data_IF_132819700476
#
_entry.id   IF_132819700476
#
_cell.length_a   1.000
_cell.length_b   1.000
_cell.length_c   1.000
_cell.angle_alpha   90.00
_cell.angle_beta   90.00
_cell.angle_gamma   90.00
#
_symmetry.space_group_name_H-M   'P 1'
#
loop_
_entity.id
_entity.type
_entity.pdbx_description
1 polymer ?
#
# COMPACT_ATOMS: atom_id res chain seq x y z
N UNK A 1 -25.83 -19.51 -8.47
CA UNK A 1 -24.34 -19.84 -7.78
C UNK A 1 -24.18 -19.31 -6.44
N UNK A 2 -24.57 -20.49 -5.93
CA UNK A 2 -24.75 -19.93 -4.46
C UNK A 2 -23.55 -20.54 -3.93
N UNK A 3 -22.77 -22.29 -4.34
CA UNK A 3 -21.61 -22.92 -4.14
C UNK A 3 -20.52 -23.26 -4.41
N UNK A 4 -20.14 -21.72 -5.19
CA UNK A 4 -18.56 -22.48 -5.44
C UNK A 4 -17.82 -22.49 -3.91
N UNK A 5 -17.25 -23.60 -3.60
CA UNK A 5 -16.57 -23.68 -2.64
C UNK A 5 -15.07 -23.79 -2.87
N UNK A 6 -14.23 -23.25 -1.71
CA UNK A 6 -12.92 -24.07 -1.61
C UNK A 6 -12.66 -25.34 -1.75
N UNK A 7 -11.72 -26.15 -3.25
CA UNK A 7 -11.66 -27.25 -3.26
C UNK A 7 -10.92 -28.20 -1.72
N UNK A 8 -10.36 -27.32 -1.00
CA UNK A 8 -10.38 -27.76 0.52
C UNK A 8 -11.05 -27.85 1.13
N UNK A 9 -12.19 -27.44 1.50
CA UNK A 9 -13.63 -27.65 2.03
C UNK A 9 -14.65 -28.50 1.67
N UNK A 10 -14.19 -28.39 0.12
CA UNK A 10 -15.45 -29.76 -0.19
C UNK A 10 -14.41 -31.40 0.26
N UNK A 11 -13.44 -31.05 0.22
CA UNK A 11 -12.60 -32.49 0.81
C UNK A 11 -12.85 -33.16 2.02
N UNK A 12 -12.99 -31.69 2.80
CA UNK A 12 -13.43 -32.30 4.27
C UNK A 12 -14.85 -32.51 4.38
N UNK A 13 -16.00 -31.74 3.37
CA UNK A 13 -17.31 -32.61 3.26
C UNK A 13 -17.08 -33.72 2.72
N UNK A 14 -16.26 -34.19 2.59
CA UNK A 14 -16.52 -35.72 1.77
C UNK A 14 -17.02 -35.64 0.28
N UNK A 15 -16.76 -34.61 -0.06
CA UNK A 15 -17.57 -34.31 -2.09
C UNK A 15 -16.40 -35.63 -2.79
N UNK A 16 -16.97 -35.15 -3.76
CA UNK A 16 -15.99 -36.35 -5.18
C UNK A 16 -15.15 -34.87 -5.81
N UNK A 17 -13.90 -34.86 -5.00
CA UNK A 17 -13.19 -33.92 -5.51
C UNK A 17 -12.32 -34.28 -7.01
N UNK A 18 -11.92 -35.22 -7.36
CA UNK A 18 -11.63 -35.48 -8.60
C UNK A 18 -12.49 -35.09 -9.83
N UNK A 19 -13.86 -35.24 -9.67
CA UNK A 19 -14.96 -34.90 -10.23
C UNK A 19 -14.76 -33.40 -10.35
N UNK A 20 -15.23 -32.72 -9.31
CA UNK A 20 -14.97 -31.38 -9.14
C UNK A 20 -14.26 -30.37 -9.50
N UNK A 21 -13.17 -30.70 -9.23
CA UNK A 21 -11.13 -30.85 -10.15
C UNK A 21 -11.73 -30.94 -11.70
N UNK A 22 -12.21 -31.78 -12.08
CA UNK A 22 -11.47 -32.11 -13.72
C UNK A 22 -12.88 -31.01 -13.88
N UNK A 23 -14.17 -30.89 -13.67
CA UNK A 23 -15.64 -29.94 -13.84
C UNK A 23 -14.49 -28.25 -13.95
N UNK A 24 -13.72 -27.95 -13.14
CA UNK A 24 -13.46 -26.87 -13.04
C UNK A 24 -12.18 -26.55 -13.90
N UNK A 25 -11.49 -27.63 -14.22
CA UNK A 25 -10.07 -27.32 -15.28
C UNK A 25 -10.36 -27.42 -16.50
N UNK A 26 -11.65 -28.23 -16.80
CA UNK A 26 -13.03 -28.13 -18.06
C UNK A 26 -13.48 -26.86 -18.79
N UNK A 27 -13.90 -26.56 -17.85
CA UNK A 27 -14.43 -25.11 -17.33
C UNK A 27 -13.89 -24.14 -18.79
N UNK A 28 -14.74 -23.92 -20.07
CA UNK A 28 -14.00 -22.76 -20.49
C UNK A 28 -14.05 -21.68 -20.31
N UNK A 29 -14.28 -20.97 -19.30
CA UNK A 29 -13.84 -19.78 -18.30
C UNK A 29 -12.69 -20.14 -17.55
N UNK A 30 -12.29 -21.12 -17.54
CA UNK A 30 -11.19 -21.77 -17.02
C UNK A 30 -9.95 -20.99 -17.29
N UNK A 31 -8.84 -19.98 -16.01
CA UNK A 31 -7.65 -19.35 -16.79
C UNK A 31 -6.68 -20.06 -15.86
N UNK A 32 -5.76 -20.82 -16.92
CA UNK A 32 -4.54 -21.27 -16.38
C UNK A 32 -3.28 -20.30 -16.86
N UNK A 33 -2.83 -20.21 -15.87
CA UNK A 33 -1.55 -19.01 -15.54
C UNK A 33 -0.30 -19.31 -16.25
N UNK A 34 -0.13 -20.44 -16.67
CA UNK A 34 1.26 -21.09 -16.51
C UNK A 34 2.38 -21.22 -15.56
N UNK A 35 1.94 -20.61 -14.35
CA UNK A 35 3.04 -20.79 -13.20
C UNK A 35 2.26 -22.25 -12.31
N UNK A 36 3.40 -22.71 -11.74
CA UNK A 36 3.68 -23.98 -11.29
C UNK A 36 4.03 -23.96 -9.88
N UNK A 37 3.26 -24.52 -8.88
CA UNK A 37 3.53 -24.45 -7.33
C UNK A 37 3.94 -25.72 -7.26
N UNK A 38 4.74 -26.31 -6.05
CA UNK A 38 4.72 -27.37 -5.54
C UNK A 38 3.99 -27.46 -4.27
N UNK A 39 2.49 -27.83 -3.86
CA UNK A 39 1.65 -27.61 -2.82
C UNK A 39 2.62 -28.12 -1.26
N UNK A 40 1.78 -27.15 -0.59
CA UNK A 40 2.26 -27.59 1.16
C UNK A 40 1.77 -28.43 1.64
N UNK A 41 2.24 -29.30 2.49
CA UNK A 41 1.36 -30.09 3.45
C UNK A 41 2.48 -30.17 4.31
N UNK A 42 1.59 -29.92 5.90
CA UNK A 42 2.60 -29.73 7.02
C UNK A 42 3.87 -29.28 7.21
N UNK A 43 3.78 -28.15 6.54
CA UNK A 43 4.96 -27.14 6.12
C UNK A 43 6.41 -27.60 5.32
N UNK A 44 6.11 -28.38 4.76
CA UNK A 44 6.75 -29.20 3.29
C UNK A 44 6.27 -29.13 2.39
N UNK A 45 7.07 -28.66 1.31
CA UNK A 45 6.98 -28.46 -0.52
C UNK A 45 6.40 -29.95 -0.74
N UNK A 46 4.95 -30.41 -1.63
CA UNK A 46 5.14 -31.91 -2.02
C UNK A 46 5.54 -31.87 -3.51
N UNK A 47 6.32 -33.22 -3.98
CA UNK A 47 7.17 -33.62 -5.48
C UNK A 47 6.23 -32.97 -6.23
N UNK A 48 4.77 -33.58 -6.20
CA UNK A 48 3.91 -33.19 -7.52
C UNK A 48 3.63 -31.25 -7.84
N UNK A 49 4.28 -31.01 -8.69
CA UNK A 49 3.39 -29.76 -9.36
C UNK A 49 2.11 -29.61 -9.77
N UNK A 50 1.58 -28.35 -9.26
CA UNK A 50 0.15 -28.17 -9.87
C UNK A 50 0.10 -26.88 -10.29
N UNK A 51 -0.37 -26.65 -11.72
CA UNK A 51 -0.68 -25.37 -12.46
C UNK A 51 -1.55 -24.62 -11.59
N UNK A 52 -1.00 -23.22 -11.45
CA UNK A 52 -2.19 -22.16 -11.17
C UNK A 52 -3.22 -21.90 -11.80
N UNK A 53 -4.38 -21.74 -11.31
CA UNK A 53 -5.89 -21.81 -12.55
C UNK A 53 -6.85 -20.98 -11.58
N UNK A 54 -7.62 -20.28 -12.12
CA UNK A 54 -8.51 -19.77 -11.48
C UNK A 54 -10.00 -19.77 -12.38
N UNK A 55 -10.84 -19.17 -11.98
CA UNK A 55 -12.32 -19.30 -12.39
C UNK A 55 -12.89 -17.87 -12.05
N UNK A 56 -13.28 -17.32 -13.27
CA UNK A 56 -13.33 -15.52 -13.09
C UNK A 56 -14.82 -15.92 -12.99
N UNK A 57 -15.38 -15.93 -11.51
CA UNK A 57 -17.17 -16.27 -10.80
C UNK A 57 -17.53 -15.04 -10.52
N UNK A 58 -18.87 -14.57 -10.43
CA UNK A 58 -19.52 -13.55 -10.34
C UNK A 58 -18.84 -12.57 -9.33
N UNK A 59 -18.23 -13.44 -8.05
CA UNK A 59 -17.68 -12.34 -7.31
C UNK A 59 -16.24 -11.53 -7.69
N UNK A 60 -15.22 -12.39 -8.48
CA UNK A 60 -14.39 -12.08 -9.18
C UNK A 60 -14.27 -10.62 -9.79
N UNK A 61 -15.79 -10.60 -10.49
CA UNK A 61 -16.08 -9.74 -11.99
C UNK A 61 -16.60 -8.22 -11.12
N UNK A 62 -17.38 -8.94 -9.93
CA UNK A 62 -18.08 -7.68 -9.37
C UNK A 62 -16.81 -6.74 -8.62
N UNK A 63 -15.76 -7.80 -8.05
CA UNK A 63 -15.30 -7.00 -7.13
C UNK A 63 -13.64 -6.22 -8.11
N UNK A 64 -13.92 -6.58 -9.28
CA UNK A 64 -12.83 -5.67 -10.23
C UNK A 64 -13.55 -4.20 -10.56
N UNK A 65 -14.74 -4.42 -11.15
CA UNK A 65 -15.54 -3.28 -11.60
C UNK A 65 -15.57 -2.31 -10.26
N UNK A 66 -16.42 -2.74 -8.81
CA UNK A 66 -16.12 -1.96 -7.80
C UNK A 66 -15.33 -1.16 -7.42
N UNK A 67 -13.43 -1.84 -7.80
CA UNK A 67 -12.74 -1.04 -7.31
C UNK A 67 -11.96 -0.41 -8.52
N UNK A 68 -12.21 -0.26 -9.68
CA UNK A 68 -12.42 0.70 -10.54
C UNK A 68 -13.04 1.51 -10.24
N UNK A 69 -14.29 1.89 -9.88
CA UNK A 69 -15.56 2.70 -9.82
C UNK A 69 -14.95 3.08 -8.83
N UNK A 70 -14.55 2.85 -7.23
CA UNK A 70 -13.80 3.24 -6.16
C UNK A 70 -12.65 4.19 -6.59
N UNK A 71 -11.72 3.63 -7.22
CA UNK A 71 -10.54 4.57 -8.05
C UNK A 71 -11.16 5.60 -8.54
N UNK A 72 -12.29 5.48 -9.61
CA UNK A 72 -12.57 6.94 -10.00
C UNK A 72 -13.50 7.81 -9.06
N UNK A 73 -14.30 7.25 -8.15
CA UNK A 73 -14.86 7.97 -7.07
C UNK A 73 -13.72 8.96 -6.19
N UNK A 74 -12.54 8.01 -5.69
CA UNK A 74 -11.10 8.61 -5.08
C UNK A 74 -10.46 9.89 -5.73
N UNK A 75 -10.79 9.87 -7.19
CA UNK A 75 -10.17 10.24 -8.23
C UNK A 75 -11.20 12.04 -7.87
N UNK A 76 -12.32 11.62 -8.10
CA UNK A 76 -13.34 12.62 -7.71
C UNK A 76 -13.08 13.55 -6.88
N UNK A 77 -13.13 12.83 -5.46
CA UNK A 77 -13.12 13.60 -4.21
C UNK A 77 -11.79 13.95 -3.70
N UNK A 78 -10.93 13.66 -4.60
CA UNK A 78 -9.71 14.18 -4.66
C UNK A 78 -9.31 15.69 -5.17
N UNK A 79 -10.06 15.69 -6.02
CA UNK A 79 -9.98 17.18 -6.68
C UNK A 79 -10.73 18.26 -6.24
N UNK A 80 -11.75 17.71 -5.44
CA UNK A 80 -12.07 18.79 -4.18
C UNK A 80 -11.31 19.71 -3.36
N UNK A 81 -10.28 18.83 -3.30
CA UNK A 81 -9.17 19.61 -2.15
C UNK A 81 -7.88 20.00 -2.83
N UNK A 82 -7.52 21.42 -2.59
CA UNK A 82 -6.47 21.90 -3.05
C UNK A 82 -5.14 21.43 -2.89
N UNK A 83 -4.63 21.87 -3.79
CA UNK A 83 -3.03 21.36 -4.24
C UNK A 83 -2.47 20.64 -3.14
N UNK A 84 -2.20 21.76 -2.03
CA UNK A 84 -1.63 21.75 -1.09
C UNK A 84 -1.93 20.63 0.35
N UNK A 85 -3.48 20.54 0.14
CA UNK A 85 -3.83 19.91 0.94
C UNK A 85 -3.96 17.95 0.45
N UNK A 86 -4.22 18.44 -1.09
CA UNK A 86 -4.11 17.00 -1.31
C UNK A 86 -2.65 16.30 -1.60
N UNK A 87 -1.38 16.73 -1.76
CA UNK A 87 -0.42 16.59 -1.70
C UNK A 87 -0.05 16.09 0.21
N UNK A 88 -0.63 17.00 1.42
CA UNK A 88 -0.49 16.30 2.94
C UNK A 88 -1.46 14.97 2.98
N UNK A 89 -2.15 14.92 1.95
CA UNK A 89 -3.00 13.75 2.46
C UNK A 89 -2.23 12.35 1.56
N UNK A 90 -1.38 12.42 0.61
CA UNK A 90 -0.84 11.16 -0.25
C UNK A 90 0.37 11.38 0.63
N UNK A 91 1.16 12.57 1.23
CA UNK A 91 2.32 11.88 1.91
C UNK A 91 1.80 11.34 3.26
N UNK A 92 0.66 11.82 3.86
CA UNK A 92 -0.06 11.06 5.35
C UNK A 92 -0.51 9.37 5.03
N UNK A 93 -1.06 9.28 4.15
CA UNK A 93 -1.46 7.99 3.03
C UNK A 93 0.39 7.30 3.22
N UNK A 94 1.13 7.78 2.21
CA UNK A 94 2.35 7.01 2.29
C UNK A 94 3.01 6.63 3.60
N UNK A 95 2.99 7.73 4.39
CA UNK A 95 3.61 7.27 5.24
C UNK A 95 3.14 6.18 6.02
N UNK A 96 1.64 6.22 6.46
CA UNK A 96 0.93 4.98 6.91
C UNK A 96 0.93 3.94 6.09
N UNK A 97 0.92 3.59 4.55
CA UNK A 97 1.81 2.45 4.29
C UNK A 97 2.95 1.84 4.70
N UNK A 98 3.98 2.64 4.41
CA UNK A 98 5.41 2.56 5.07
C UNK A 98 5.41 1.56 6.88
N UNK A 99 4.51 2.75 7.53
CA UNK A 99 4.51 2.02 9.12
C UNK A 99 4.08 0.61 9.15
N UNK A 100 2.47 0.59 7.80
CA UNK A 100 1.82 -1.03 8.46
C UNK A 100 2.74 -1.47 7.49
N UNK A 101 3.40 -1.05 6.34
CA UNK A 101 3.93 -2.67 5.77
C UNK A 101 5.33 -3.04 6.46
N UNK A 102 5.94 -2.07 7.24
CA UNK A 102 6.82 -2.87 8.08
C UNK A 102 6.55 -3.45 9.75
N UNK A 103 4.84 -2.63 10.00
CA UNK A 103 4.64 -3.67 11.27
C UNK A 103 3.82 -5.21 10.97
N UNK A 104 3.31 -5.24 9.65
CA UNK A 104 2.99 -6.59 9.11
C UNK A 104 4.16 -7.64 9.36
N UNK A 105 5.44 -7.24 9.25
CA UNK A 105 6.62 -8.09 9.64
C UNK A 105 6.97 -8.03 11.07
N UNK A 106 6.17 -7.41 11.88
CA UNK A 106 6.82 -6.92 13.15
C UNK A 106 8.20 -6.15 13.45
N UNK A 107 8.58 -5.42 12.01
CA UNK A 107 9.24 -4.47 12.24
C UNK A 107 8.90 -3.64 12.73
N UNK A 108 9.28 -3.02 13.95
CA UNK A 108 8.80 -1.16 14.56
C UNK A 108 9.20 -0.37 13.59
N UNK A 109 8.17 1.65 13.15
CA UNK A 109 8.52 2.03 12.56
C UNK A 109 7.81 2.98 13.43
N UNK A 110 8.31 4.24 13.52
CA UNK A 110 7.44 5.48 14.07
C UNK A 110 7.42 6.58 12.90
N UNK A 111 5.73 7.22 12.81
CA UNK A 111 5.97 8.67 12.10
C UNK A 111 7.10 9.31 12.13
N UNK A 112 7.96 9.72 12.69
CA UNK A 112 9.02 10.20 13.55
C UNK A 112 10.02 9.75 12.15
N UNK A 113 10.67 8.19 12.65
CA UNK A 113 11.24 7.65 11.54
C UNK A 113 11.20 7.28 10.06
N UNK A 114 10.22 8.01 9.65
CA UNK A 114 9.73 8.40 8.33
C UNK A 114 10.30 10.10 7.96
N UNK A 115 9.63 10.37 8.53
CA UNK A 115 9.95 12.21 8.63
C UNK A 115 11.10 11.96 8.73
N UNK A 116 11.68 11.46 9.27
CA UNK A 116 13.80 12.63 9.72
C UNK A 116 14.20 11.76 8.24
N UNK A 117 13.92 10.26 8.20
CA UNK A 117 14.61 9.83 6.49
C UNK A 117 13.69 10.65 5.40
N UNK A 118 12.83 11.51 5.49
CA UNK A 118 12.83 12.11 4.21
C UNK A 118 12.64 13.31 3.96
N UNK A 119 13.07 14.09 5.21
CA UNK A 119 14.03 15.52 5.11
C UNK A 119 15.21 15.51 5.24
N UNK A 120 16.23 14.32 5.54
CA UNK A 120 17.61 14.04 5.50
C UNK A 120 18.10 13.89 4.05
N UNK A 121 19.27 14.27 3.91
CA UNK A 121 20.28 13.77 2.73
C UNK A 121 21.43 12.76 3.48
N UNK A 122 21.21 12.30 4.28
CA UNK A 122 22.12 11.48 5.03
C UNK A 122 21.28 10.10 5.20
N UNK A 123 21.74 8.98 4.45
CA UNK A 123 20.89 7.92 4.40
C UNK A 123 20.43 7.00 5.78
N UNK A 124 19.29 7.09 6.46
CA UNK A 124 19.01 6.44 7.18
C UNK A 124 18.41 4.73 7.47
N UNK A 125 18.12 3.78 8.38
CA UNK A 125 17.55 2.96 8.06
C UNK A 125 15.68 3.21 7.33
N UNK A 126 15.97 2.48 6.61
CA UNK A 126 14.23 2.40 5.75
C UNK A 126 14.59 3.61 4.31
N UNK A 127 15.77 4.44 4.33
CA UNK A 127 15.81 5.32 3.22
C UNK A 127 15.50 4.83 1.77
N UNK A 128 16.07 3.86 1.06
CA UNK A 128 15.82 2.89 0.25
C UNK A 128 13.88 2.64 0.23
N UNK A 129 13.54 2.43 0.91
CA UNK A 129 12.21 2.05 0.91
C UNK A 129 11.23 3.34 0.58
N UNK A 130 11.50 4.23 1.41
CA UNK A 130 10.80 5.75 1.65
C UNK A 130 11.01 6.12 0.25
N UNK A 131 12.12 6.32 -0.34
CA UNK A 131 12.62 6.73 -1.40
C UNK A 131 11.83 6.23 -2.64
N UNK A 132 11.77 4.62 -2.43
CA UNK A 132 10.47 4.25 -3.96
C UNK A 132 9.18 4.61 -3.69
N UNK A 133 8.52 4.51 -2.17
CA UNK A 133 7.07 4.76 -2.06
C UNK A 133 6.93 6.45 -2.73
N UNK A 134 7.87 6.91 -2.96
CA UNK A 134 7.74 8.28 -3.00
C UNK A 134 7.89 8.74 -4.48
N UNK A 135 8.63 7.61 -5.28
CA UNK A 135 8.57 7.65 -6.44
C UNK A 135 6.95 7.32 -7.38
N UNK A 136 6.28 6.55 -6.09
CA UNK A 136 4.78 6.22 -6.41
C UNK A 136 3.97 7.64 -6.67
N UNK A 137 4.06 8.26 -5.25
CA UNK A 137 3.64 9.70 -5.89
C UNK A 137 3.84 10.34 -5.90
N UNK A 138 5.27 10.32 -7.33
CA UNK A 138 6.20 10.99 -8.12
C UNK A 138 5.44 10.81 -9.81
N UNK A 139 4.65 9.71 -9.87
CA UNK A 139 4.14 8.72 -10.81
C UNK A 139 5.67 8.25 -11.73
N UNK A 140 6.57 7.53 -10.83
CA UNK A 140 8.30 7.33 -11.53
C UNK A 140 8.19 6.06 -11.27
N UNK A 141 7.39 5.37 -11.80
CA UNK A 141 6.92 3.82 -12.00
C UNK A 141 7.74 2.95 -12.95
N UNK A 142 9.38 2.54 -13.22
CA UNK A 142 9.87 1.64 -13.44
C UNK A 142 9.32 0.09 -13.43
N UNK A 143 9.32 0.04 -15.02
CA UNK A 143 8.93 -1.59 -15.10
C UNK A 143 9.54 -2.33 -15.04
N UNK A 144 9.70 -3.70 -15.07
CA UNK A 144 10.47 -5.01 -14.34
C UNK A 144 10.16 -5.58 -15.35
N UNK A 145 11.60 -5.93 -15.97
CA UNK A 145 11.44 -7.22 -17.24
C UNK A 145 12.55 -8.18 -16.88
N UNK A 146 13.66 -7.95 -15.89
CA UNK A 146 13.98 -9.17 -16.04
C UNK A 146 14.34 -9.37 -14.38
N UNK A 147 15.40 -10.26 -13.47
CA UNK A 147 15.79 -10.65 -12.85
C UNK A 147 16.88 -9.92 -11.78
N UNK A 148 17.23 -9.39 -12.99
CA UNK A 148 18.46 -7.89 -12.88
C UNK A 148 17.77 -7.19 -11.91
N UNK A 149 16.89 -6.28 -12.55
CA UNK A 149 16.25 -5.25 -12.07
C UNK A 149 15.58 -5.82 -10.60
N UNK A 150 14.74 -6.91 -10.82
CA UNK A 150 14.19 -7.22 -9.18
C UNK A 150 15.39 -6.66 -8.20
N UNK A 151 16.64 -7.79 -8.07
CA UNK A 151 17.71 -7.86 -7.48
C UNK A 151 18.23 -5.77 -7.59
N UNK A 152 18.55 -5.30 -8.50
CA UNK A 152 18.31 -3.83 -8.25
C UNK A 152 17.90 -2.73 -7.25
N UNK A 153 16.38 -2.77 -7.50
CA UNK A 153 14.98 -2.98 -6.96
C UNK A 153 15.44 -2.96 -5.10
N UNK A 154 15.45 -4.26 -5.06
CA UNK A 154 15.84 -4.99 -3.56
C UNK A 154 17.33 -4.40 -3.31
N UNK A 155 18.18 -4.14 -3.90
CA UNK A 155 19.35 -3.69 -3.14
C UNK A 155 19.35 -2.14 -2.65
N UNK A 156 18.49 -1.58 -3.81
CA UNK A 156 18.29 0.16 -3.12
C UNK A 156 16.85 0.32 -2.35
N UNK A 157 16.39 -0.62 -2.09
CA UNK A 157 15.44 -0.85 -0.98
C UNK A 157 16.19 -1.03 0.31
N UNK A 158 16.75 -1.95 0.64
CA UNK A 158 17.29 -2.50 1.93
C UNK A 158 18.84 -2.40 2.10
N UNK A 159 19.63 -2.21 0.85
CA UNK A 159 20.93 -1.92 1.25
C UNK A 159 21.20 -1.37 3.22
N UNK A 160 20.68 -0.32 3.17
CA UNK A 160 21.11 0.33 4.37
C UNK A 160 20.48 -0.56 5.84
N UNK A 161 19.63 -1.96 5.67
CA UNK A 161 18.93 -2.48 6.43
C UNK A 161 19.90 -3.62 6.44
N UNK A 162 20.57 -4.28 5.32
CA UNK A 162 21.66 -5.04 5.21
C UNK A 162 23.06 -4.96 5.36
N UNK A 163 23.32 -3.70 6.01
CA UNK A 163 24.73 -2.89 6.40
C UNK A 163 24.37 -3.19 8.12
N UNK A 164 23.18 -3.11 8.53
CA UNK A 164 22.21 -3.21 9.98
C UNK A 164 22.67 -4.85 10.16
N UNK A 165 22.35 -5.55 9.32
CA UNK A 165 21.77 -7.34 9.84
C UNK A 165 22.66 -7.88 8.29
N UNK A 166 24.40 -7.77 8.63
CA UNK A 166 25.41 -8.29 6.88
C UNK A 166 24.59 -9.91 6.96
N UNK A 167 24.20 -10.96 7.63
CA UNK A 167 23.75 -11.55 7.83
C UNK A 167 22.34 -12.33 6.52
N UNK A 168 21.73 -11.15 5.83
CA UNK A 168 20.69 -10.96 5.13
C UNK A 168 21.81 -10.69 3.68
N UNK A 169 22.34 -10.44 4.37
CA UNK A 169 23.48 -10.27 3.03
C UNK A 169 23.23 -11.75 1.77
N UNK A 170 22.57 -10.91 0.66
CA UNK A 170 22.41 -12.45 -0.69
C UNK A 170 24.11 -12.61 -1.22
N UNK A 171 24.22 -14.13 -0.71
CA UNK A 171 25.15 -15.40 -1.44
C UNK A 171 25.44 -15.71 -2.57
N UNK A 172 24.34 -15.51 -3.18
CA UNK A 172 23.94 -16.18 -4.83
C UNK A 172 24.18 -14.93 -5.75
N UNK A 173 24.09 -15.17 -7.24
CA UNK A 173 24.25 -14.19 -8.42
C UNK A 173 23.49 -12.80 -8.11
N UNK A 174 21.93 -13.22 -7.84
CA UNK A 174 20.94 -12.48 -7.77
C UNK A 174 20.01 -12.91 -6.49
N UNK A 175 20.00 -13.92 -6.18
CA UNK A 175 19.19 -14.44 -5.27
C UNK A 175 19.80 -15.36 -3.93
N UNK A 176 19.38 -15.46 -2.86
CA UNK A 176 19.28 -16.39 -1.68
C UNK A 176 20.11 -17.78 -2.30
N UNK A 177 20.77 -18.49 -1.49
CA UNK A 177 21.42 -19.83 -2.03
C UNK A 177 20.95 -20.89 -0.80
N UNK A 178 20.59 -20.25 0.16
CA UNK A 178 19.72 -21.08 1.55
C UNK A 178 18.34 -21.22 1.83
N UNK A 179 18.27 -21.91 2.62
CA UNK A 179 16.48 -21.98 2.62
C UNK A 179 16.50 -21.06 3.46
N UNK A 180 14.99 -20.81 3.29
CA UNK A 180 14.16 -19.49 4.15
C UNK A 180 12.82 -20.38 4.26
N UNK A 181 12.43 -20.15 5.84
CA UNK A 181 11.00 -20.42 6.52
C UNK A 181 10.10 -19.12 6.04
N UNK A 182 9.22 -19.25 5.26
CA UNK A 182 7.94 -18.40 5.54
C UNK A 182 7.13 -18.40 7.14
N UNK A 183 7.26 -17.40 8.01
CA UNK A 183 6.56 -17.38 8.75
C UNK A 183 5.25 -16.62 8.21
N UNK A 184 4.27 -16.80 9.46
CA UNK A 184 2.89 -15.75 9.49
C UNK A 184 3.50 -14.95 11.28
N UNK A 185 2.06 -14.02 10.91
CA UNK A 185 2.90 -13.43 12.01
C UNK A 185 2.34 -13.98 13.19
N UNK A 186 2.35 -15.12 13.63
CA UNK A 186 2.53 -15.56 15.43
C UNK A 186 3.96 -16.29 15.03
N UNK A 187 4.90 -15.78 13.97
CA UNK A 187 6.08 -16.76 13.99
C UNK A 187 6.22 -18.07 13.71
N UNK A 188 4.97 -18.47 13.22
CA UNK A 188 4.57 -20.28 12.98
C UNK A 188 5.12 -20.67 11.37
N UNK A 189 6.09 -21.22 11.05
CA UNK A 189 6.55 -21.60 10.43
C UNK A 189 5.07 -22.27 9.28
N UNK A 190 4.63 -21.45 8.21
CA UNK A 190 4.34 -21.73 7.08
C UNK A 190 4.26 -22.76 6.00
N UNK A 191 5.44 -22.10 5.54
CA UNK A 191 6.48 -23.57 4.21
C UNK A 191 7.85 -22.82 4.37
N UNK A 192 8.58 -23.92 3.63
CA UNK A 192 9.89 -23.45 3.02
C UNK A 192 9.14 -22.74 1.51
N UNK A 193 10.39 -21.65 1.51
CA UNK A 193 10.88 -21.23 0.02
C UNK A 193 11.33 -21.74 -0.56
N UNK A 194 11.49 -21.36 -1.72
CA UNK A 194 12.43 -22.23 -2.94
C UNK A 194 13.80 -22.47 -2.63
N UNK A 195 14.18 -23.62 -2.28
CA UNK A 195 15.48 -24.58 -1.69
C UNK A 195 16.73 -23.80 -2.53
N UNK A 196 16.44 -23.07 -3.35
CA UNK A 196 17.81 -22.78 -4.37
C UNK A 196 18.32 -21.72 -5.38
N UNK A 197 19.14 -21.09 -5.08
CA UNK A 197 19.20 -19.97 -6.22
C UNK A 197 18.28 -20.40 -7.92
N UNK A 198 18.91 -21.90 -8.46
CA UNK A 198 18.47 -22.16 -9.98
C UNK A 198 17.16 -21.85 -9.41
N UNK A 199 16.39 -22.30 -8.95
CA UNK A 199 14.80 -22.67 -8.81
C UNK A 199 14.67 -21.26 -8.16
N UNK A 200 14.79 -20.56 -7.99
CA UNK A 200 14.12 -19.50 -7.51
C UNK A 200 14.45 -18.70 -9.09
N UNK A 201 15.45 -18.31 -9.37
CA UNK A 201 15.92 -17.69 -11.25
C UNK A 201 14.98 -18.43 -12.16
N UNK A 202 14.64 -19.62 -12.46
CA UNK A 202 13.52 -19.93 -13.14
C UNK A 202 12.22 -19.36 -12.61
N UNK A 203 11.82 -19.42 -11.38
CA UNK A 203 10.54 -19.17 -10.90
C UNK A 203 10.08 -17.31 -11.11
N UNK A 204 11.24 -17.24 -10.90
CA UNK A 204 11.07 -15.63 -11.25
C UNK A 204 11.36 -15.26 -12.65
N UNK A 205 11.88 -15.60 -13.47
CA UNK A 205 11.98 -15.80 -14.93
C UNK A 205 10.49 -15.73 -15.19
N UNK A 206 9.45 -17.16 -14.70
CA UNK A 206 8.08 -17.46 -15.35
C UNK A 206 7.19 -16.23 -14.85
N UNK A 207 7.61 -15.97 -13.52
CA UNK A 207 6.64 -14.78 -13.30
C UNK A 207 6.85 -13.51 -14.03
N UNK A 208 8.27 -13.20 -14.50
CA UNK A 208 7.95 -11.82 -15.48
C UNK A 208 7.45 -11.97 -16.72
N UNK A 209 7.58 -13.39 -17.06
CA UNK A 209 6.95 -13.84 -18.40
C UNK A 209 4.99 -14.12 -17.97
N UNK A 210 4.59 -13.95 -16.77
CA UNK A 210 3.48 -13.96 -16.42
C UNK A 210 2.98 -12.37 -16.51
N UNK A 211 3.60 -11.65 -15.59
CA UNK A 211 3.47 -10.01 -14.97
C UNK A 211 3.44 -9.76 -17.10
N UNK A 212 4.11 -9.81 -17.86
CA UNK A 212 3.92 -9.16 -19.58
C UNK A 212 3.08 -9.96 -20.12
N UNK A 213 2.24 -10.99 -19.67
CA UNK A 213 1.03 -11.26 -20.27
C UNK A 213 -0.41 -10.32 -20.25
N UNK A 214 -0.43 -9.94 -21.30
CA UNK A 214 -1.81 -9.21 -22.08
C UNK A 214 -3.51 -9.68 -21.66
N UNK A 215 -3.62 -11.26 -21.51
CA UNK A 215 -4.93 -11.22 -22.00
C UNK A 215 -5.10 -11.92 -20.27
N UNK A 216 -5.13 -11.44 -19.54
CA UNK A 216 -5.66 -11.24 -18.25
C UNK A 216 -5.74 -10.01 -17.25
N UNK A 217 -6.88 -9.64 -17.13
CA UNK A 217 -7.32 -8.14 -16.21
C UNK A 217 -5.62 -8.18 -15.00
N UNK A 218 -5.42 -6.65 -15.24
CA UNK A 218 -4.05 -6.40 -14.64
C UNK A 218 -4.24 -6.85 -12.87
N UNK A 219 -5.35 -6.45 -12.58
CA UNK A 219 -5.91 -6.88 -11.01
C UNK A 219 -5.79 -8.54 -10.63
N UNK A 220 -5.96 -8.92 -11.35
CA UNK A 220 -5.95 -10.87 -11.15
C UNK A 220 -4.69 -11.02 -11.42
N UNK A 221 -4.08 -10.15 -12.33
CA UNK A 221 -2.41 -10.35 -12.52
C UNK A 221 -1.57 -9.75 -11.44
N UNK A 222 -1.83 -8.84 -10.68
CA UNK A 222 -1.11 -8.28 -9.63
C UNK A 222 -0.85 -9.09 -8.53
N UNK A 223 -2.52 -9.43 -8.06
CA UNK A 223 -2.70 -10.44 -7.25
C UNK A 223 -1.89 -11.92 -6.99
N UNK A 224 -1.79 -12.37 -8.23
CA UNK A 224 -1.11 -13.78 -8.61
C UNK A 224 -0.01 -13.65 -8.78
N UNK A 225 0.82 -12.49 -9.17
CA UNK A 225 2.31 -11.78 -9.12
C UNK A 225 2.51 -11.97 -7.85
N UNK A 226 1.94 -10.74 -6.91
CA UNK A 226 2.06 -11.04 -5.20
C UNK A 226 2.09 -12.16 -4.60
N UNK A 227 0.91 -13.17 -4.84
CA UNK A 227 1.29 -14.48 -4.63
C UNK A 227 2.24 -15.38 -4.81
N UNK A 228 2.21 -14.90 -6.35
CA UNK A 228 3.81 -15.75 -6.48
C UNK A 228 4.94 -15.61 -6.09
N UNK A 229 5.56 -14.11 -6.48
CA UNK A 229 6.67 -13.78 -5.61
C UNK A 229 6.74 -14.06 -3.90
N UNK A 230 5.43 -14.06 -3.17
CA UNK A 230 6.05 -14.75 -1.83
C UNK A 230 6.12 -15.90 -1.54
N UNK A 231 5.70 -16.86 -2.76
CA UNK A 231 5.62 -18.43 -2.30
C UNK A 231 6.96 -18.55 -2.77
N UNK A 232 7.72 -17.83 -4.07
CA UNK A 232 9.19 -18.24 -4.27
C UNK A 232 10.06 -17.93 -3.24
N UNK A 233 9.80 -16.40 -2.42
CA UNK A 233 10.26 -16.11 -1.07
C UNK A 233 11.62 -15.61 -1.84
N UNK A 234 11.95 -14.79 -2.64
CA UNK A 234 13.71 -15.48 -3.01
C UNK A 234 15.30 -14.45 -2.46
N UNK A 235 14.53 -13.77 -1.15
CA UNK A 235 15.82 -12.79 -0.44
C UNK A 235 15.84 -13.73 1.10
N UNK A 236 16.90 -13.47 2.05
CA UNK A 236 17.12 -13.71 3.05
C UNK A 236 16.02 -12.94 3.81
N UNK A 237 14.97 -11.61 3.92
CA UNK A 237 14.92 -11.07 4.64
C UNK A 237 14.19 -10.02 3.92
N UNK A 238 13.33 -9.43 4.05
CA UNK A 238 12.29 -7.98 3.30
C UNK A 238 11.17 -8.51 1.88
N UNK A 239 11.43 -10.11 1.78
CA UNK A 239 10.52 -10.53 0.81
C UNK A 239 8.86 -9.80 0.92
N UNK A 240 8.41 -9.47 2.17
CA UNK A 240 6.80 -9.57 2.47
C UNK A 240 7.12 -7.79 1.90
N UNK A 241 7.82 -6.99 2.46
CA UNK A 241 7.86 -5.41 2.51
C UNK A 241 8.03 -5.60 0.96
N UNK A 242 8.86 -6.18 -0.05
CA UNK A 242 9.20 -5.79 -1.36
C UNK A 242 8.11 -6.34 -2.19
N UNK A 243 7.38 -7.51 -1.58
CA UNK A 243 5.98 -7.99 -2.45
C UNK A 243 5.11 -7.02 -2.26
N UNK A 244 5.01 -6.07 -1.12
CA UNK A 244 3.43 -5.37 -1.03
C UNK A 244 4.29 -3.93 -1.30
N UNK A 245 5.70 -3.30 -1.77
CA UNK A 245 5.94 -2.04 -2.50
C UNK A 245 5.73 -2.66 -4.11
N UNK A 246 5.90 -3.54 -4.47
CA UNK A 246 6.00 -3.74 -6.30
C UNK A 246 4.50 -3.84 -6.39
N UNK A 247 3.91 -4.28 -5.49
CA UNK A 247 2.05 -4.38 -5.56
C UNK A 247 2.17 -2.98 -5.42
N UNK A 248 2.01 -2.61 -4.43
CA UNK A 248 1.47 -1.21 -3.92
C UNK A 248 1.89 -0.30 -5.49
N UNK A 249 3.14 0.13 -6.00
CA UNK A 249 3.33 0.52 -7.36
C UNK A 249 2.81 -0.21 -8.46
N UNK A 250 2.42 -1.12 -8.82
CA UNK A 250 1.70 -1.60 -9.59
C UNK A 250 0.10 -1.53 -9.64
N UNK A 251 -0.32 -1.19 -8.54
CA UNK A 251 -1.97 -0.34 -8.52
C UNK A 251 -1.86 0.80 -8.63
N UNK A 252 -1.01 1.31 -7.66
CA UNK A 252 -0.81 2.67 -8.35
C UNK A 252 -0.84 3.46 -9.88
N UNK A 253 0.36 2.43 -10.55
CA UNK A 253 0.24 2.66 -12.37
C UNK A 253 -1.04 2.57 -12.94
N UNK A 254 -1.59 1.76 -12.32
CA UNK A 254 -2.94 1.09 -12.84
C UNK A 254 -4.08 1.57 -12.91
N UNK A 255 -4.39 2.62 -11.54
CA UNK A 255 -5.78 2.74 -10.94
C UNK A 255 -5.22 4.41 -10.66
N UNK A 256 -4.93 4.62 -9.24
CA UNK A 256 -4.31 5.66 -8.70
C UNK A 256 -3.21 5.81 -7.45
N UNK A 257 -2.87 6.78 -7.25
CA UNK A 257 -1.74 6.87 -6.41
C UNK A 257 -2.46 6.62 -4.83
N UNK A 258 -3.83 6.43 -4.61
CA UNK A 258 -4.64 6.49 -3.29
C UNK A 258 -4.38 4.68 -2.77
N UNK A 259 -5.22 4.15 -4.01
CA UNK A 259 -4.82 2.69 -4.33
C UNK A 259 -4.16 2.12 -3.81
N UNK A 260 -3.34 2.37 -4.48
CA UNK A 260 -1.24 1.77 -4.51
C UNK A 260 -1.34 1.62 -2.82
N UNK A 261 -1.17 3.20 -2.27
CA UNK A 261 -0.60 3.57 -1.29
C UNK A 261 -1.51 2.97 0.01
N UNK A 262 -3.02 2.66 0.16
CA UNK A 262 -3.76 1.82 0.97
C UNK A 262 -3.83 0.52 1.42
N UNK A 263 -2.93 -0.17 0.53
CA UNK A 263 -2.85 -1.77 0.39
C UNK A 263 -2.13 -2.73 1.98
N UNK A 264 -1.25 -2.15 2.39
CA UNK A 264 -0.80 -2.37 3.56
C UNK A 264 -1.66 -1.95 5.12
N UNK A 265 -2.11 -0.87 4.33
CA UNK A 265 -3.50 -0.35 5.74
C UNK A 265 -3.91 -1.52 5.81
N UNK A 266 -4.89 -1.81 4.68
CA UNK A 266 -5.93 -2.99 4.65
C UNK A 266 -5.62 -3.88 5.66
N UNK A 267 -4.30 -4.33 4.72
CA UNK A 267 -3.83 -5.66 4.82
C UNK A 267 -3.34 -6.08 6.39
N UNK A 268 -2.94 -4.56 7.10
CA UNK A 268 -2.50 -5.00 8.19
C UNK A 268 -3.67 -5.10 8.98
N UNK A 269 -4.77 -4.62 8.98
CA UNK A 269 -6.08 -4.51 9.94
C UNK A 269 -6.89 -5.94 9.76
N UNK A 270 -6.26 -6.63 9.17
CA UNK A 270 -6.87 -8.13 7.97
C UNK A 270 -5.80 -9.08 8.18
N UNK A 271 -5.11 -9.48 9.28
CA UNK A 271 -3.23 -9.89 8.97
C UNK A 271 -3.48 -11.14 9.00
N UNK A 272 -4.48 -11.43 9.89
CA UNK A 272 -5.08 -12.88 9.87
C UNK A 272 -5.70 -13.63 8.79
N UNK A 273 -7.01 -12.89 8.13
CA UNK A 273 -7.06 -13.27 6.75
C UNK A 273 -6.19 -13.15 5.78
N UNK A 274 -5.30 -12.14 5.74
CA UNK A 274 -4.16 -12.48 4.58
C UNK A 274 -3.47 -13.57 4.87
N UNK A 275 -2.42 -13.75 5.74
CA UNK A 275 -1.83 -15.08 6.17
C UNK A 275 -2.65 -16.35 5.84
N UNK A 276 -3.85 -16.41 5.99
CA UNK A 276 -4.98 -17.45 5.86
C UNK A 276 -4.91 -17.78 3.71
N UNK A 277 -4.82 -16.52 3.68
CA UNK A 277 -4.87 -16.63 2.07
C UNK A 277 -4.06 -17.57 1.12
N UNK A 278 -2.74 -17.14 2.33
CA UNK A 278 -1.21 -17.68 1.73
C UNK A 278 -1.66 -19.36 1.64
N UNK A 279 -1.85 -19.56 3.05
CA UNK A 279 -1.63 -20.90 3.65
C UNK A 279 -2.71 -21.90 3.01
N UNK A 280 -4.03 -21.41 2.23
CA UNK A 280 -5.25 -22.18 1.96
C UNK A 280 -4.81 -22.20 0.40
N UNK A 281 -4.35 -20.83 -0.65
CA UNK A 281 -4.14 -21.53 -1.93
C UNK A 281 -2.92 -22.22 -2.13
N UNK A 282 -2.10 -22.13 -1.40
CA UNK A 282 -0.52 -23.13 -0.94
C UNK A 282 -1.05 -24.63 -0.67
N UNK A 283 -1.97 -25.12 0.02
CA UNK A 283 -2.52 -26.13 0.65
C UNK A 283 -2.78 -27.10 -0.03
N UNK A 284 -1.94 -28.17 -0.18
CA UNK A 284 -2.14 -29.54 -1.43
C UNK A 284 -3.64 -30.35 -1.20
N UNK A 285 -4.25 -29.73 -0.65
CA UNK A 285 -6.07 -30.04 -0.75
C UNK A 285 -6.62 -28.90 -1.35
N UNK A 286 -5.86 -27.88 -1.85
CA UNK A 286 -6.55 -27.15 -3.20
C UNK A 286 -6.02 -27.37 -4.54
N UNK A 287 -5.01 -27.98 -4.71
CA UNK A 287 -4.95 -28.17 -6.10
C UNK A 287 -4.12 -27.14 -7.30
N UNK A 288 -3.86 -26.27 -6.52
CA UNK A 288 -3.69 -24.84 -7.59
C UNK A 288 -4.26 -23.80 -7.70
N UNK A 289 -5.74 -24.02 -7.18
CA UNK A 289 -7.22 -23.09 -7.56
C UNK A 289 -6.59 -21.63 -6.48
N UNK A 290 -6.13 -20.60 -7.51
CA UNK A 290 -6.02 -19.03 -6.82
C UNK A 290 -7.20 -17.98 -6.90
N UNK A 291 -8.54 -19.02 -7.31
CA UNK A 291 -9.67 -17.77 -7.38
C UNK A 291 -9.85 -17.34 -5.64
N UNK A 292 -10.52 -17.98 -4.64
CA UNK A 292 -10.39 -17.73 -3.24
C UNK A 292 -9.45 -16.91 -2.86
N UNK A 293 -8.00 -16.40 -3.36
CA UNK A 293 -7.06 -15.41 -3.38
C UNK A 293 -7.33 -14.50 -3.83
N UNK A 294 -7.72 -14.48 -5.16
CA UNK A 294 -7.99 -13.44 -5.95
C UNK A 294 -9.37 -12.47 -5.11
N UNK A 295 -10.16 -13.36 -4.96
CA UNK A 295 -11.51 -13.03 -4.13
C UNK A 295 -10.84 -12.13 -2.74
N UNK A 296 -10.17 -12.95 -1.69
CA UNK A 296 -9.68 -12.15 -1.18
C UNK A 296 -8.52 -10.85 -1.08
N UNK A 297 -8.46 -10.71 -1.83
CA UNK A 297 -7.18 -9.66 -1.89
C UNK A 297 -7.57 -8.58 -2.76
N UNK A 298 -8.61 -8.91 -4.07
CA UNK A 298 -9.49 -7.54 -4.18
C UNK A 298 -10.42 -7.24 -3.12
N UNK A 299 -10.54 -7.67 -1.69
CA UNK A 299 -11.73 -7.46 -1.03
C UNK A 299 -10.19 -6.51 -0.07
N UNK A 300 -9.19 -6.99 0.03
CA UNK A 300 -8.56 -5.73 0.49
C UNK A 300 -8.47 -4.52 0.24
N UNK A 301 -7.93 -4.93 -1.36
CA UNK A 301 -8.17 -3.29 -2.35
C UNK A 301 -9.05 -3.19 -1.96
N UNK A 302 -9.94 -3.21 -2.29
CA UNK A 302 -11.41 -2.13 -1.98
C UNK A 302 -11.67 -2.25 -0.30
N UNK A 303 -11.50 -2.53 0.47
CA UNK A 303 -11.06 -2.04 2.08
C UNK A 303 -10.10 -1.11 2.00
N UNK A 304 -9.19 -1.20 1.58
CA UNK A 304 -8.02 0.30 1.34
C UNK A 304 -8.96 1.31 0.87
N UNK A 305 -9.34 1.31 -0.40
CA UNK A 305 -10.01 2.35 -1.03
C UNK A 305 -11.23 2.80 -0.17
N UNK A 306 -12.32 2.41 0.29
CA UNK A 306 -13.19 2.64 1.27
C UNK A 306 -12.88 3.24 2.10
N UNK A 307 -11.43 3.42 2.60
CA UNK A 307 -10.50 3.87 3.91
C UNK A 307 -10.20 5.41 3.12
N UNK A 308 -9.79 5.28 2.27
CA UNK A 308 -9.36 6.91 2.09
C UNK A 308 -10.50 6.98 1.36
N UNK A 309 -11.51 6.92 0.79
CA UNK A 309 -12.92 7.25 0.07
C UNK A 309 -13.37 8.08 1.65
N UNK A 310 -13.38 7.46 2.61
CA UNK A 310 -14.07 7.96 3.95
C UNK A 310 -13.02 9.40 4.50
N UNK A 311 -11.67 9.15 4.45
CA UNK A 311 -10.70 10.10 4.64
C UNK A 311 -10.61 11.19 3.75
N UNK A 312 -10.83 11.27 2.68
CA UNK A 312 -11.09 12.40 1.81
C UNK A 312 -12.57 12.85 1.86
N UNK A 313 -13.89 12.32 2.51
CA UNK A 313 -14.62 12.89 2.51
C UNK A 313 -14.77 13.87 3.51
N UNK A 314 -14.62 13.67 4.72
CA UNK A 314 -13.94 13.35 6.25
C UNK A 314 -13.64 15.25 6.21
N UNK A 315 -12.18 15.08 5.25
CA UNK A 315 -11.44 16.00 5.21
C UNK A 315 -12.12 17.09 4.21
N UNK A 316 -13.05 17.31 3.28
CA UNK A 316 -13.32 17.59 2.21
C UNK A 316 -14.70 18.58 3.42
N UNK A 317 -15.52 17.83 3.84
CA UNK A 317 -16.92 17.91 5.04
C UNK A 317 -15.63 19.05 5.97
N UNK A 318 -14.85 18.96 6.53
CA UNK A 318 -14.08 20.08 7.45
C UNK A 318 -14.04 20.70 6.57
N UNK A 319 -13.49 20.92 5.68
CA UNK A 319 -12.73 22.15 4.55
C UNK A 319 -13.82 23.31 4.42
N UNK A 320 -15.00 22.68 3.92
CA UNK A 320 -16.12 22.95 3.37
C UNK A 320 -16.86 23.46 4.90
N UNK A 321 -17.14 23.39 5.78
CA UNK A 321 -17.65 23.83 7.63
C UNK A 321 -16.43 24.55 7.42
N UNK A 322 -15.49 24.42 7.58
CA UNK A 322 -14.46 25.95 7.88
C UNK A 322 -14.98 27.40 7.34
N UNK A 323 -14.85 27.15 5.61
CA UNK A 323 -14.60 27.67 4.93
C UNK A 323 -16.33 28.27 5.06
N UNK A 324 -17.11 27.87 5.40
CA UNK A 324 -18.86 28.59 5.68
C UNK A 324 -18.56 29.27 6.85
N UNK A 325 -18.09 28.61 7.98
CA UNK A 325 -17.23 29.11 9.35
C UNK A 325 -16.83 30.57 8.89
N UNK A 326 -15.93 30.36 7.97
CA UNK A 326 -15.12 31.51 8.01
C UNK A 326 -16.22 32.92 7.54
N UNK A 327 -16.54 32.73 6.72
CA UNK A 327 -17.48 33.62 5.59
C UNK A 327 -18.42 33.85 6.59
N UNK A 328 -19.03 33.56 7.87
CA UNK A 328 -19.75 34.14 8.80
C UNK A 328 -19.14 34.82 9.61
N UNK A 329 -17.78 35.15 9.60
CA UNK A 329 -17.09 36.10 10.18
C UNK A 329 -16.93 37.34 10.02
N UNK A 330 -16.96 38.45 11.09
CA UNK A 330 -16.07 39.81 10.39
C UNK A 330 -14.84 40.09 10.37
N UNK A 331 -14.56 38.93 9.06
CA UNK A 331 -13.20 39.23 8.69
C UNK A 331 -12.99 39.96 7.71
N UNK A 332 -12.54 40.57 7.15
CA UNK A 332 -11.88 41.41 5.71
C UNK A 332 -11.72 40.03 4.76
N UNK A 333 -11.47 40.19 3.70
CA UNK A 333 -11.50 38.80 2.79
C UNK A 333 -9.91 38.45 2.46
N UNK A 334 -8.92 39.48 2.88
CA UNK A 334 -7.78 38.73 2.99
C UNK A 334 -7.38 38.20 4.25
N UNK A 335 -7.90 38.75 5.25
CA UNK A 335 -8.43 37.88 6.88
C UNK A 335 -8.78 36.22 6.73
N UNK A 336 -9.63 36.74 5.99
CA UNK A 336 -10.41 35.13 5.82
C UNK A 336 -9.28 34.26 4.81
N UNK A 337 -8.71 34.55 3.65
CA UNK A 337 -7.95 33.76 2.81
C UNK A 337 -6.82 33.26 4.06
N UNK A 338 -6.35 34.21 4.74
CA UNK A 338 -4.84 34.08 5.83
C UNK A 338 -5.40 32.62 6.97
N UNK A 339 -6.81 32.81 7.56
CA UNK A 339 -7.29 31.95 8.20
C UNK A 339 -7.44 30.71 7.10
N UNK A 340 -7.96 30.51 6.21
CA UNK A 340 -8.03 29.30 5.69
C UNK A 340 -7.02 28.74 5.49
N UNK A 341 -5.78 28.95 5.25
CA UNK A 341 -4.56 28.65 5.08
C UNK A 341 -3.79 28.25 6.38
N UNK A 342 -4.56 28.77 7.57
CA UNK A 342 -4.22 28.23 8.65
C UNK A 342 -5.61 27.16 9.03
N UNK A 343 -5.99 27.07 9.09
CA UNK A 343 -7.21 25.66 8.51
C UNK A 343 -6.71 24.38 7.99
N UNK A 344 -6.58 25.46 6.88
CA UNK A 344 -5.80 23.89 6.05
C UNK A 344 -4.33 23.20 6.49
N UNK A 345 -3.93 23.86 7.13
CA UNK A 345 -2.86 23.75 8.09
C UNK A 345 -2.63 22.80 9.16
N UNK A 346 -4.18 22.83 9.51
CA UNK A 346 -4.45 22.62 10.82
C UNK A 346 -5.24 20.97 10.86
N UNK A 347 -6.03 21.02 9.74
CA UNK A 347 -6.88 19.80 9.51
C UNK A 347 -5.53 19.25 8.22
N UNK A 348 -4.98 19.11 7.41
CA UNK A 348 -3.77 18.31 6.93
C UNK A 348 -2.73 17.85 7.17
N UNK A 349 -2.04 18.80 8.12
CA UNK A 349 -0.59 18.98 8.65
C UNK A 349 -0.08 18.38 9.32
N UNK A 350 0.64 17.78 10.10
CA UNK A 350 1.71 17.86 11.63
C UNK A 350 2.31 18.49 11.76
N UNK A 351 2.97 19.45 11.23
CA UNK A 351 3.98 20.59 10.97
C UNK A 351 3.28 21.68 11.37
N UNK A 352 3.80 22.70 12.48
CA UNK A 352 3.17 23.98 12.34
C UNK A 352 3.98 24.95 10.67
N UNK A 353 3.38 25.79 10.72
CA UNK A 353 3.30 26.48 8.94
C UNK A 353 3.76 27.82 9.34
N UNK A 354 5.17 27.92 8.92
CA UNK A 354 6.33 29.32 8.88
C UNK A 354 5.61 30.37 8.28
N UNK A 355 5.42 31.29 8.71
CA UNK A 355 4.94 32.72 7.82
C UNK A 355 5.70 33.27 6.72
N UNK A 356 6.69 32.87 6.76
CA UNK A 356 7.53 32.89 5.12
C UNK A 356 7.09 31.87 4.43
N UNK A 357 6.63 30.77 4.29
CA UNK A 357 5.85 29.62 3.64
C UNK A 357 4.88 30.45 3.49
N UNK A 358 3.63 31.25 4.06
CA UNK A 358 2.42 31.61 4.14
C UNK A 358 2.41 33.09 3.58
N UNK A 359 3.69 33.57 3.70
CA UNK A 359 4.02 34.94 2.82
C UNK A 359 4.01 34.62 0.93
N UNK A 360 4.21 32.84 0.38
CA UNK A 360 4.47 32.47 -0.75
C UNK A 360 3.06 32.15 -1.07
N UNK A 361 2.80 31.41 -0.11
CA UNK A 361 1.34 30.88 -0.66
C UNK A 361 -0.20 32.06 -0.81
N UNK A 362 0.59 33.33 -0.09
CA UNK A 362 -0.79 33.93 -0.60
C UNK A 362 -0.61 35.20 -1.23
N UNK A 363 1.11 34.94 -1.72
CA UNK A 363 1.44 36.05 -2.80
C UNK A 363 1.79 37.24 -2.06
N UNK A 364 2.04 37.71 -0.92
CA UNK A 364 2.32 38.96 0.24
C UNK A 364 3.10 39.09 0.04
N UNK A 365 3.84 40.64 0.80
CA UNK A 365 4.89 41.03 1.50
C UNK A 365 4.72 40.62 3.22
N UNK A 366 5.91 40.81 3.60
CA UNK A 366 5.98 39.80 5.02
C UNK A 366 5.26 41.02 6.04
N UNK A 367 5.23 42.49 5.99
CA UNK A 367 5.23 43.39 7.00
C UNK A 367 3.33 43.72 6.50
N UNK A 368 3.10 43.21 5.08
CA UNK A 368 1.30 43.16 5.17
C UNK A 368 0.58 41.99 6.08
N UNK A 369 1.64 40.79 6.05
CA UNK A 369 0.85 39.82 6.48
C UNK A 369 0.88 39.69 7.84
N UNK A 370 2.20 40.11 8.51
CA UNK A 370 2.34 40.17 10.00
C UNK A 370 1.19 41.40 10.33
N UNK A 371 1.28 42.38 10.06
CA UNK A 371 -0.18 43.24 10.04
C UNK A 371 -1.82 42.21 10.84
N UNK A 372 -1.87 41.91 9.46
CA UNK A 372 -3.04 40.91 9.96
C UNK A 372 -2.68 40.23 10.62
N UNK A 373 -2.21 38.81 10.78
CA UNK A 373 -1.82 38.17 11.87
C UNK A 373 -1.79 38.95 13.27
N UNK A 374 -1.20 40.06 13.64
CA UNK A 374 -1.57 40.73 14.73
C UNK A 374 -3.09 40.71 15.28
N UNK A 375 -3.77 41.45 13.95
CA UNK A 375 -5.41 41.63 14.32
C UNK A 375 -5.90 40.08 14.41
N UNK A 376 -5.09 39.24 13.59
CA UNK A 376 -6.04 38.00 14.14
C UNK A 376 -5.52 37.60 15.14
N UNK A 377 -4.54 37.43 15.88
CA UNK A 377 -4.62 37.55 17.41
C UNK A 377 -5.29 37.98 18.25
N UNK A 378 -5.41 39.31 18.19
CA UNK A 378 -6.22 40.15 18.73
C UNK A 378 -7.79 39.78 18.77
N UNK A 379 -7.96 39.47 17.93
CA UNK A 379 -9.58 39.01 17.40
C UNK A 379 -9.81 37.39 17.91
N UNK A 380 -8.53 36.58 18.88
CA UNK A 380 -8.50 35.95 19.34
C UNK A 380 -8.87 34.24 18.38
N UNK A 381 -8.37 34.71 16.69
CA UNK A 381 -8.13 33.46 15.88
C UNK A 381 -7.36 32.92 15.86
N UNK A 382 -5.89 33.52 16.21
CA UNK A 382 -4.75 32.70 15.95
C UNK A 382 -3.92 32.90 17.10
N UNK A 383 -3.20 31.59 17.75
CA UNK A 383 -2.05 31.66 18.60
C UNK A 383 -0.79 31.74 18.15
N UNK A 384 -0.04 32.16 19.25
CA UNK A 384 1.84 32.53 18.83
C UNK A 384 2.05 31.33 19.51
N UNK A 385 2.93 30.41 18.71
CA UNK A 385 3.66 29.07 19.40
C UNK A 385 5.18 29.43 19.61
N UNK A 386 5.71 29.43 18.65
CA UNK A 386 7.48 29.97 18.29
C UNK A 386 7.19 31.26 18.15
N UNK A 387 8.89 31.51 18.94
CA UNK A 387 9.27 33.01 18.16
C UNK A 387 10.61 32.92 17.08
N UNK A 388 11.16 31.39 16.81
CA UNK A 388 12.31 30.82 15.96
C UNK A 388 12.30 29.73 15.71
N UNK A 389 11.53 29.21 14.54
CA UNK A 389 11.18 30.21 13.41
C UNK A 389 9.89 31.12 14.19
N UNK A 390 9.53 32.06 13.34
CA UNK A 390 7.86 32.43 13.91
C UNK A 390 7.14 31.55 13.87
N UNK A 391 6.24 30.63 14.76
CA UNK A 391 5.24 30.01 13.77
C UNK A 391 3.28 30.24 15.08
N UNK A 392 2.65 30.38 14.37
CA UNK A 392 1.23 30.46 14.53
C UNK A 392 0.34 29.66 14.90
N UNK A 393 -0.86 29.09 15.23
CA UNK A 393 -1.85 28.22 15.11
C UNK A 393 -3.29 28.72 15.32
N UNK A 394 -3.93 28.17 14.80
CA UNK A 394 -5.28 28.25 15.28
C UNK A 394 -5.53 28.32 17.19
N UNK A 395 -6.67 29.28 17.40
CA UNK A 395 -6.94 29.18 18.94
C UNK A 395 -7.45 28.15 19.22
N UNK A 396 -7.34 27.73 20.27
CA UNK A 396 -7.88 26.31 20.93
C UNK A 396 -9.78 26.51 20.67
N UNK A 397 -10.38 27.62 20.91
CA UNK A 397 -11.38 27.77 20.80
C UNK A 397 -11.69 27.09 19.17
N UNK A 398 -11.04 27.95 18.14
CA UNK A 398 -11.31 28.10 16.64
C UNK A 398 -10.96 26.18 16.68
N UNK A 399 -9.86 25.61 16.96
CA UNK A 399 -9.22 24.43 17.24
C UNK A 399 -10.75 23.19 17.29
N UNK A 400 -11.46 23.42 18.30
CA UNK A 400 -12.34 22.90 19.07
C UNK A 400 -14.25 23.29 18.30
N UNK A 401 -13.99 24.13 17.39
CA UNK A 401 -15.18 24.38 16.23
C UNK A 401 -14.43 23.56 14.94
N UNK A 402 -13.80 23.13 14.80
CA UNK A 402 -13.28 22.99 13.27
C UNK A 402 -13.00 21.35 13.33
N UNK A 403 -12.58 20.52 15.05
CA UNK A 403 -12.42 19.28 15.12
C UNK A 403 -13.96 18.72 15.09
#
# INVERSE_FOLDING_TARGET
MNNYLELSKLYYQKANIEEELNKRLENPCVYKTSLYISPILRGERVSEEVELFFLPIKNVLMLQDEIIQNSRDILNLSNELPEVALNYCVREIMVNEIIKSNGIEGVHTTKKDVYDSMNSNKKYRFSGIIKKYKQITENKIEKINSAEEIRKIYDEVFSEEIMINPENQLDGKLFRKGLVYVTDSSMKNVHLGDSNEELILKHIQNLIIFMNKKDINFLLKACITHYYFEYIHPFYDGNGRFGRLIFSMYLAKKLDVFTGLSLSYAIFSEKEKYSKLFLNTSNSKNFGEITFFLIGMLELIKKGQESIMKMLEDKIEKLNFSRNYLNNLDLSDLEKDIMFVYIQNHIFSNSDLEDKELCKIINMSRPTLKNNIEQLIKKEYLTKISKKPITHVLSDKLQKVID
#
